data_IF_484207685741
#
_entry.id   IF_484207685741
#
_cell.length_a   1.000
_cell.length_b   1.000
_cell.length_c   1.000
_cell.angle_alpha   90.00
_cell.angle_beta   90.00
_cell.angle_gamma   90.00
#
_symmetry.space_group_name_H-M   'P 1'
#
loop_
_entity.id
_entity.type
_entity.pdbx_description
1 polymer ?
#
# COMPACT_ATOMS: atom_id res chain seq x y z
N UNK A 1 -10.66 -14.48 25.22
CA UNK A 1 -9.84 -14.44 24.28
C UNK A 1 -10.59 -14.76 22.92
N UNK A 2 -11.07 -16.08 23.11
CA UNK A 2 -11.63 -17.05 21.52
C UNK A 2 -12.92 -16.08 21.14
N UNK A 3 -13.84 -15.63 22.14
CA UNK A 3 -14.86 -14.57 22.17
C UNK A 3 -14.60 -13.51 21.24
N UNK A 4 -13.72 -12.94 21.53
CA UNK A 4 -13.09 -11.63 21.50
C UNK A 4 -12.65 -11.84 19.53
N UNK A 5 -11.94 -12.92 18.96
CA UNK A 5 -11.51 -13.15 18.00
C UNK A 5 -12.79 -13.76 17.04
N UNK A 6 -13.48 -14.19 17.71
CA UNK A 6 -14.86 -14.75 16.94
C UNK A 6 -15.53 -13.05 16.23
N UNK A 7 -15.85 -12.64 17.35
CA UNK A 7 -16.52 -10.99 17.44
C UNK A 7 -15.85 -10.34 16.02
N UNK A 8 -14.45 -9.83 15.75
CA UNK A 8 -13.48 -9.05 15.51
C UNK A 8 -13.25 -9.60 13.70
N UNK A 9 -13.76 -11.28 14.02
CA UNK A 9 -13.75 -11.96 12.48
C UNK A 9 -14.90 -11.28 11.64
N UNK A 10 -16.08 -11.27 12.42
CA UNK A 10 -17.30 -10.93 12.00
C UNK A 10 -17.53 -9.73 11.60
N UNK A 11 -17.35 -8.44 12.62
CA UNK A 11 -16.62 -7.38 12.33
C UNK A 11 -15.67 -7.08 10.93
N UNK A 12 -14.78 -7.59 10.66
CA UNK A 12 -13.99 -8.05 9.17
C UNK A 12 -14.86 -8.56 8.56
N UNK A 13 -15.70 -9.09 8.48
CA UNK A 13 -16.24 -9.88 7.30
C UNK A 13 -17.48 -9.08 7.30
N UNK A 14 -18.36 -8.11 7.90
CA UNK A 14 -19.14 -6.96 7.87
C UNK A 14 -18.46 -5.79 6.55
N UNK A 15 -17.53 -5.43 7.21
CA UNK A 15 -16.42 -4.37 6.52
C UNK A 15 -15.80 -5.09 5.13
N UNK A 16 -15.56 -6.35 4.99
CA UNK A 16 -15.39 -7.20 3.61
C UNK A 16 -16.49 -6.76 2.56
N UNK A 17 -17.54 -7.27 3.19
CA UNK A 17 -18.89 -7.36 2.35
C UNK A 17 -19.92 -5.99 2.29
N UNK A 18 -19.30 -4.66 2.44
CA UNK A 18 -20.39 -3.26 2.53
C UNK A 18 -21.47 -3.23 3.59
N UNK A 19 -21.64 -4.13 4.70
CA UNK A 19 -22.34 -4.32 5.65
C UNK A 19 -22.29 -3.75 6.92
N UNK A 20 -21.31 -3.60 7.31
CA UNK A 20 -21.29 -2.44 8.45
C UNK A 20 -21.51 -1.29 8.15
N UNK A 21 -22.57 -1.01 9.23
CA UNK A 21 -23.19 0.47 9.43
C UNK A 21 -22.42 1.18 10.34
N UNK A 22 -22.16 2.36 9.89
CA UNK A 22 -21.66 3.36 10.31
C UNK A 22 -22.56 4.58 10.94
N UNK A 23 -22.88 4.43 12.25
CA UNK A 23 -23.40 5.32 12.92
C UNK A 23 -22.83 6.86 13.17
N UNK A 24 -23.65 8.24 12.80
CA UNK A 24 -23.29 9.28 13.34
C UNK A 24 -22.97 9.68 14.39
N UNK A 25 -22.90 8.92 15.17
CA UNK A 25 -22.14 8.84 16.70
C UNK A 25 -20.76 8.30 16.62
N UNK A 26 -20.10 8.04 15.90
CA UNK A 26 -19.04 7.31 15.58
C UNK A 26 -17.75 8.49 14.96
N UNK A 27 -16.87 8.45 16.27
CA UNK A 27 -15.99 9.67 15.85
C UNK A 27 -14.95 9.52 14.55
N UNK A 28 -14.52 8.00 15.24
CA UNK A 28 -13.76 7.46 13.75
C UNK A 28 -13.77 5.89 13.90
N UNK A 29 -12.85 5.41 12.83
CA UNK A 29 -13.28 4.06 12.36
C UNK A 29 -13.03 3.14 13.73
N UNK A 30 -11.70 3.50 15.00
CA UNK A 30 -11.85 3.04 16.05
C UNK A 30 -13.51 2.85 16.99
N UNK A 31 -13.45 4.20 16.82
CA UNK A 31 -14.96 4.30 17.98
C UNK A 31 -16.01 3.30 17.57
N UNK A 32 -15.94 3.39 15.84
CA UNK A 32 -17.28 2.96 15.30
C UNK A 32 -16.91 1.30 15.36
N UNK A 33 -15.32 0.61 15.60
CA UNK A 33 -15.61 -0.96 15.51
C UNK A 33 -15.76 -1.05 17.17
N UNK A 34 -15.23 -0.47 18.22
CA UNK A 34 -15.63 -0.37 19.68
C UNK A 34 -16.95 -0.67 20.06
N UNK A 35 -17.25 0.07 19.49
CA UNK A 35 -19.25 -0.08 19.43
C UNK A 35 -19.64 -1.09 18.93
N UNK A 36 -19.55 -1.40 17.71
CA UNK A 36 -19.53 -2.81 16.81
C UNK A 36 -19.30 -4.02 17.91
N UNK A 37 -18.39 -3.80 18.37
CA UNK A 37 -17.57 -5.16 19.45
C UNK A 37 -18.85 -5.31 20.51
N UNK A 38 -18.58 -4.16 21.34
CA UNK A 38 -19.43 -3.84 22.24
C UNK A 38 -21.11 -4.44 21.89
N UNK A 39 -21.89 -4.08 20.76
CA UNK A 39 -23.00 -4.68 19.93
C UNK A 39 -23.18 -6.12 20.35
N UNK A 40 -21.55 -6.63 19.42
CA UNK A 40 -21.98 -8.01 19.29
C UNK A 40 -21.08 -9.21 21.07
N UNK A 41 -20.79 -8.71 22.15
CA UNK A 41 -20.21 -9.56 22.91
C UNK A 41 -20.00 -8.49 24.68
N UNK A 42 -21.23 -7.58 24.10
CA UNK A 42 -21.50 -6.58 25.19
C UNK A 42 -20.11 -6.40 26.26
N UNK A 43 -20.15 -6.15 27.66
CA UNK A 43 -18.74 -5.85 28.85
C UNK A 43 -18.03 -6.23 28.50
N UNK A 44 -17.77 -7.69 27.90
CA UNK A 44 -16.62 -7.83 27.59
C UNK A 44 -15.34 -7.43 26.79
N UNK A 45 -15.88 -6.77 25.59
CA UNK A 45 -15.23 -5.64 24.93
C UNK A 45 -14.95 -4.81 25.70
N UNK A 46 -15.16 -3.80 26.96
CA UNK A 46 -14.52 -2.99 27.47
C UNK A 46 -13.27 -3.35 27.89
N UNK A 47 -12.85 -4.66 28.51
CA UNK A 47 -11.97 -5.38 28.85
C UNK A 47 -10.25 -5.15 27.87
N UNK A 48 -10.58 -4.85 26.38
CA UNK A 48 -9.89 -4.70 25.49
C UNK A 48 -9.04 -3.21 25.59
N UNK A 49 -9.73 -2.15 26.36
CA UNK A 49 -9.09 -0.71 25.97
C UNK A 49 -8.17 -1.06 27.54
N UNK A 50 -7.89 -1.90 28.27
CA UNK A 50 -7.28 -2.09 29.79
C UNK A 50 -5.64 -1.85 29.27
N UNK A 51 -5.58 -0.81 29.80
CA UNK A 51 -3.99 -1.09 29.20
C UNK A 51 -3.10 -0.27 27.90
N UNK A 52 -4.23 0.27 26.57
CA UNK A 52 -4.39 0.42 25.80
C UNK A 52 -4.03 2.49 25.53
N UNK A 53 -3.40 3.05 24.91
CA UNK A 53 -3.12 4.20 24.21
C UNK A 53 -3.76 4.49 22.80
N UNK A 54 -4.92 5.27 22.41
CA UNK A 54 -5.41 5.72 21.18
C UNK A 54 -4.03 6.13 20.13
N UNK A 55 -3.64 7.04 21.08
CA UNK A 55 -2.89 7.38 19.62
C UNK A 55 -0.98 6.54 19.65
N UNK A 56 -1.42 5.28 20.14
CA UNK A 56 -0.48 4.01 19.67
C UNK A 56 -1.28 3.26 18.78
N UNK A 57 -2.35 3.00 19.23
CA UNK A 57 -3.42 2.30 18.70
C UNK A 57 -3.59 2.78 17.03
N UNK A 58 -3.68 4.09 16.83
CA UNK A 58 -3.34 5.28 15.83
C UNK A 58 -2.26 5.02 14.52
N UNK A 59 -0.83 5.43 15.44
CA UNK A 59 0.41 5.02 14.94
C UNK A 59 0.53 3.63 14.07
N UNK A 60 0.39 2.33 14.98
CA UNK A 60 0.01 0.96 14.40
C UNK A 60 -0.49 0.86 13.31
N UNK A 61 -2.36 0.77 13.10
CA UNK A 61 -2.68 1.25 12.18
C UNK A 61 -2.09 1.57 11.01
N UNK A 62 -1.58 2.68 11.05
CA UNK A 62 -0.92 3.87 9.86
C UNK A 62 0.34 3.14 9.46
N UNK A 63 0.88 2.52 10.12
CA UNK A 63 1.96 1.66 9.42
C UNK A 63 1.71 0.61 9.09
N UNK A 64 0.88 -0.38 9.74
CA UNK A 64 0.59 -1.53 9.13
C UNK A 64 -0.28 -1.64 7.65
N UNK A 65 -1.28 -0.41 7.57
CA UNK A 65 -1.95 -0.28 6.15
C UNK A 65 -0.57 0.22 5.19
N UNK A 66 0.80 1.67 5.76
CA UNK A 66 1.44 1.88 4.77
C UNK A 66 2.45 0.49 4.12
N UNK A 67 2.87 -0.08 5.34
CA UNK A 67 3.72 -1.62 4.88
C UNK A 67 2.82 -1.75 3.31
N UNK A 68 1.30 -2.66 4.04
CA UNK A 68 0.59 -3.31 2.80
C UNK A 68 0.65 -2.49 1.88
N UNK A 69 0.08 -1.14 1.61
CA UNK A 69 -0.01 0.10 0.59
C UNK A 69 1.81 -0.61 -0.23
N UNK A 70 2.91 0.28 0.88
CA UNK A 70 4.14 0.19 0.29
C UNK A 70 4.33 -1.50 -0.94
N UNK A 71 3.93 -2.14 -0.76
CA UNK A 71 3.98 -3.90 -0.95
C UNK A 71 3.15 -3.42 -2.44
N UNK A 72 1.99 -3.01 -2.52
CA UNK A 72 0.94 -2.69 -4.00
C UNK A 72 1.72 -2.26 -4.75
N UNK A 73 2.18 -1.12 -3.85
CA UNK A 73 3.10 0.17 -4.89
C UNK A 73 4.63 -0.59 -5.77
N UNK A 74 4.98 -1.47 -5.02
CA UNK A 74 6.37 -1.77 -5.70
C UNK A 74 5.92 -2.81 -6.78
N UNK A 75 4.55 -3.26 -6.40
CA UNK A 75 4.46 -4.39 -7.29
C UNK A 75 3.92 -3.45 -8.92
N UNK A 76 3.38 -2.58 -8.61
CA UNK A 76 2.95 -1.74 -9.73
C UNK A 76 4.09 -1.07 -10.38
N UNK A 77 5.33 -0.58 -9.67
CA UNK A 77 6.56 -0.01 -10.78
C UNK A 77 7.28 -1.13 -11.03
N UNK A 78 6.99 -2.25 -10.50
CA UNK A 78 7.72 -3.35 -11.32
C UNK A 78 6.93 -3.69 -12.72
N UNK A 79 5.55 -3.82 -12.59
CA UNK A 79 5.27 -4.06 -14.00
C UNK A 79 5.32 -3.19 -14.72
N UNK A 80 5.19 -1.87 -14.14
CA UNK A 80 5.21 -0.60 -15.41
C UNK A 80 6.65 -0.90 -16.02
N UNK A 81 7.77 -1.45 -15.44
CA UNK A 81 9.40 -1.34 -15.41
C UNK A 81 9.37 -2.59 -16.63
N UNK A 82 8.53 -3.34 -16.31
CA UNK A 82 8.71 -4.27 -17.35
C UNK A 82 8.10 -4.05 -18.47
N UNK A 83 6.58 -3.48 -18.71
CA UNK A 83 5.67 -2.60 -19.85
C UNK A 83 7.11 -2.06 -20.58
N UNK A 84 7.83 -0.85 -19.91
CA UNK A 84 8.94 -0.40 -20.53
C UNK A 84 10.37 -1.18 -21.34
N UNK A 85 10.43 -2.11 -20.74
CA UNK A 85 11.45 -3.01 -21.39
C UNK A 85 11.20 -3.68 -22.15
N UNK A 86 9.76 -4.08 -22.37
CA UNK A 86 9.11 -4.98 -23.40
C UNK A 86 8.61 -3.94 -24.59
N UNK A 87 8.10 -2.71 -24.38
CA UNK A 87 8.46 -1.68 -25.22
C UNK A 87 9.42 -1.36 -25.76
N UNK A 88 10.64 -1.30 -25.30
CA UNK A 88 12.34 -1.23 -25.59
C UNK A 88 12.67 -2.11 -26.49
N UNK A 89 12.49 -3.40 -26.35
CA UNK A 89 12.60 -4.66 -26.86
C UNK A 89 12.29 -4.40 -28.35
N UNK A 90 10.91 -4.58 -28.57
CA UNK A 90 9.83 -4.46 -29.47
C UNK A 90 10.70 -3.35 -30.53
N UNK A 91 10.94 -1.91 -30.11
CA UNK A 91 11.29 -0.67 -30.61
C UNK A 91 13.21 -0.26 -30.91
N UNK A 92 13.51 -1.49 -30.63
CA UNK A 92 15.32 -1.22 -30.59
C UNK A 92 15.99 -0.64 -31.37
N UNK A 93 15.31 -0.70 -32.61
CA UNK A 93 15.81 0.21 -34.05
C UNK A 93 15.42 1.67 -34.23
N UNK A 94 14.10 2.08 -33.41
CA UNK A 94 13.66 3.39 -33.51
C UNK A 94 14.64 4.74 -33.22
N UNK A 95 14.39 5.06 -34.01
CA UNK A 95 15.81 6.58 -33.80
C UNK A 95 14.98 7.73 -33.66
N UNK A 96 15.00 8.54 -32.24
CA UNK A 96 14.80 10.06 -31.78
C UNK A 96 15.44 10.70 -31.67
N UNK A 97 14.89 11.98 -31.71
CA UNK A 97 16.27 13.28 -31.25
C UNK A 97 16.34 13.12 -29.59
N UNK A 98 17.53 13.28 -29.01
CA UNK A 98 17.83 13.57 -27.73
C UNK A 98 17.58 14.28 -27.59
N UNK A 99 17.53 15.09 -26.20
CA UNK A 99 17.03 16.57 -25.98
C UNK A 99 17.96 16.92 -24.64
N UNK A 100 18.45 18.16 -24.74
CA UNK A 100 19.53 18.64 -23.69
C UNK A 100 19.19 20.25 -23.64
N UNK A 101 18.55 20.56 -22.57
CA UNK A 101 18.07 22.07 -22.23
C UNK A 101 16.84 22.40 -22.99
N UNK A 102 15.52 21.18 -23.43
CA UNK A 102 14.74 21.14 -24.32
C UNK A 102 15.17 21.25 -26.12
N UNK A 103 16.45 21.35 -26.37
CA UNK A 103 17.17 21.48 -27.77
C UNK A 103 17.36 20.49 -28.31
N UNK A 104 17.04 20.04 -28.87
CA UNK A 104 17.62 18.66 -30.18
C UNK A 104 19.01 18.58 -30.10
N UNK A 105 19.11 17.30 -29.67
CA UNK A 105 20.90 17.34 -29.55
C UNK A 105 21.12 15.80 -30.63
N UNK A 106 22.08 15.08 -29.82
CA UNK A 106 22.53 14.21 -30.36
C UNK A 106 21.00 13.23 -31.27
N UNK A 107 21.00 11.79 -31.80
CA UNK A 107 20.19 11.17 -31.93
C UNK A 107 20.49 9.74 -30.83
N UNK A 108 19.08 9.48 -30.88
CA UNK A 108 19.43 8.10 -29.39
C UNK A 108 18.02 7.24 -30.13
N UNK A 109 18.43 5.92 -29.51
CA UNK A 109 17.61 4.54 -29.70
C UNK A 109 16.35 5.33 -28.54
N UNK A 110 15.30 5.47 -29.23
CA UNK A 110 13.92 5.21 -28.27
C UNK A 110 13.97 4.23 -27.06
N UNK A 111 14.39 3.27 -27.09
CA UNK A 111 14.47 2.15 -26.51
C UNK A 111 15.58 2.88 -25.43
N UNK A 112 16.56 3.78 -25.70
CA UNK A 112 17.68 4.05 -24.99
C UNK A 112 16.77 5.46 -23.91
N UNK A 113 15.24 5.81 -24.19
CA UNK A 113 15.24 6.88 -23.98
C UNK A 113 14.03 6.22 -22.68
N UNK A 114 13.41 5.44 -23.38
CA UNK A 114 12.45 4.66 -22.09
C UNK A 114 13.39 3.40 -21.03
N UNK A 115 14.17 3.27 -21.42
CA UNK A 115 15.15 2.56 -20.19
C UNK A 115 15.80 3.92 -19.51
N UNK A 116 16.34 5.26 -19.97
CA UNK A 116 16.27 5.97 -18.56
C UNK A 116 16.23 5.95 -17.62
N UNK A 117 15.01 6.21 -17.54
CA UNK A 117 14.08 5.74 -16.12
C UNK A 117 14.23 4.33 -15.51
N UNK A 118 14.48 3.14 -15.56
CA UNK A 118 14.59 2.51 -15.17
C UNK A 118 16.24 2.24 -14.55
N UNK A 119 17.12 2.70 -14.58
CA UNK A 119 18.46 3.30 -13.73
C UNK A 119 18.09 3.62 -12.22
N UNK A 120 16.95 4.49 -11.89
CA UNK A 120 16.56 5.32 -11.17
C UNK A 120 15.86 4.51 -10.37
N UNK A 121 14.98 3.14 -10.90
CA UNK A 121 13.75 2.30 -10.47
C UNK A 121 14.53 1.13 -9.41
N UNK A 122 15.55 0.67 -9.93
CA UNK A 122 16.58 -0.28 -9.83
C UNK A 122 17.18 -0.07 -8.04
N UNK A 123 17.35 0.83 -8.16
CA UNK A 123 17.86 1.72 -6.58
C UNK A 123 16.75 1.77 -5.50
N UNK A 124 15.50 1.82 -6.11
CA UNK A 124 14.44 2.08 -4.98
C UNK A 124 13.61 0.53 -4.70
N UNK A 125 13.90 -0.65 -5.57
CA UNK A 125 13.76 -1.63 -5.50
C UNK A 125 14.55 -2.17 -4.33
N UNK A 126 16.10 -2.16 -4.58
CA UNK A 126 16.65 -2.65 -3.92
C UNK A 126 17.06 -2.44 -2.37
N UNK A 127 16.44 -0.78 -2.06
CA UNK A 127 16.58 -1.05 -0.69
C UNK A 127 14.98 -1.57 -0.09
N UNK A 128 14.00 -2.14 -0.81
CA UNK A 128 13.42 -2.85 -0.04
C UNK A 128 13.56 -4.29 0.37
N UNK A 129 14.32 -5.02 -0.46
CA UNK A 129 14.80 -5.94 0.36
C UNK A 129 15.34 -6.55 1.15
N UNK A 130 16.62 -5.44 1.42
CA UNK A 130 17.53 -5.58 3.10
C UNK A 130 16.63 -5.74 3.97
N UNK A 131 15.47 -5.41 4.02
CA UNK A 131 14.72 -5.47 5.31
C UNK A 131 13.95 -6.85 5.38
N UNK A 132 14.43 -7.92 5.01
CA UNK A 132 13.65 -9.26 4.69
C UNK A 132 14.68 -10.49 5.67
N UNK A 133 15.44 -9.79 5.84
CA UNK A 133 16.65 -11.08 6.60
C UNK A 133 17.07 -10.35 7.53
N UNK A 134 16.74 -10.03 8.64
CA UNK A 134 16.78 -9.75 10.45
C UNK A 134 15.36 -9.93 10.93
#
# INVERSE_FOLDING_TARGET
MQLINVAFKQIQDEWDNSKFIINHEDEDIHSANERRLSELIGDVAKKLHTGRSRNDQTVTDTKLWLRKSIDKLLLRITKFVEVLVIQAEQDINVLMPGYTHMQRAQPIRWSQWLLSSRQFNIIILNQGSTNQSA
#
